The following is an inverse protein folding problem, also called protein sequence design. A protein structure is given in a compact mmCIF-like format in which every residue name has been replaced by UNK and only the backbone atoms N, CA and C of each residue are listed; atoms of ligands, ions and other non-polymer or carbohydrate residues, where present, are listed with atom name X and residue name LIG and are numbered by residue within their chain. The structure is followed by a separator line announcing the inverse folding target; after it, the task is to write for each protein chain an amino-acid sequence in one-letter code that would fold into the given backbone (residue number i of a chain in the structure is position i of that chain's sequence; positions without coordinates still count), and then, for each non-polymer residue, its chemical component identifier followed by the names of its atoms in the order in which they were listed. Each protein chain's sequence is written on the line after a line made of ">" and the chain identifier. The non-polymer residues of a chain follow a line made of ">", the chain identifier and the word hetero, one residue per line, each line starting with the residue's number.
data_IF_360393436223
#
_entry.id   IF_360393436223
#
_cell.length_a   1.000
_cell.length_b   1.000
_cell.length_c   1.000
_cell.angle_alpha   90.00
_cell.angle_beta   90.00
_cell.angle_gamma   90.00
#
_symmetry.space_group_name_H-M   'P 1'
#
loop_
_entity.id
_entity.type
_entity.pdbx_description
1 polymer ?
#
# COMPACT_ATOMS: atom_id res chain seq x y z
N UNK A 1 20.17 28.53 -19.28
CA UNK A 1 19.20 27.94 -18.36
C UNK A 1 17.79 27.96 -18.25
N UNK A 2 16.96 27.51 -18.72
CA UNK A 2 15.31 27.08 -18.84
C UNK A 2 15.01 26.42 -17.29
N UNK A 3 14.66 27.70 -16.82
CA UNK A 3 14.04 27.23 -15.82
C UNK A 3 12.89 26.50 -15.92
N UNK A 4 12.93 25.28 -15.41
CA UNK A 4 11.68 24.10 -15.95
C UNK A 4 10.90 24.67 -14.96
N UNK A 5 9.68 25.25 -15.30
CA UNK A 5 8.45 25.34 -14.20
C UNK A 5 8.08 24.27 -13.96
N UNK A 6 8.27 24.15 -12.44
CA UNK A 6 8.00 23.31 -11.95
C UNK A 6 6.06 23.38 -11.75
N UNK A 7 5.73 22.61 -13.35
CA UNK A 7 4.57 22.61 -13.23
C UNK A 7 3.59 21.57 -11.92
N UNK A 8 3.18 21.91 -10.84
CA UNK A 8 2.42 21.21 -10.00
C UNK A 8 1.00 20.64 -10.49
N UNK A 9 0.43 19.58 -10.20
CA UNK A 9 -0.81 19.20 -10.89
C UNK A 9 -1.92 20.15 -9.73
N UNK A 10 -2.88 20.15 -10.59
CA UNK A 10 -3.99 21.56 -10.40
C UNK A 10 -5.03 20.73 -10.66
N UNK A 11 -6.41 20.69 -9.81
CA UNK A 11 -7.53 20.61 -10.07
C UNK A 11 -8.11 21.03 -11.18
N UNK A 12 -8.75 19.98 -11.82
CA UNK A 12 -9.71 21.10 -12.69
C UNK A 12 -11.08 20.91 -12.92
N UNK A 13 -11.76 21.32 -11.65
CA UNK A 13 -12.69 21.45 -11.25
C UNK A 13 -13.09 22.22 -10.24
N UNK A 14 -14.71 23.02 -10.65
CA UNK A 14 -15.16 24.04 -10.33
C UNK A 14 -15.81 23.70 -8.84
N UNK A 15 -15.65 22.16 -8.40
CA UNK A 15 -16.75 21.59 -7.14
C UNK A 15 -15.15 21.04 -6.06
N UNK A 16 -14.77 22.40 -5.14
CA UNK A 16 -14.07 22.01 -4.79
C UNK A 16 -14.07 22.42 -3.22
N UNK A 17 -15.13 23.41 -3.36
CA UNK A 17 -15.74 23.63 -1.25
C UNK A 17 -15.81 22.71 -0.47
N UNK A 18 -16.35 21.47 -1.23
CA UNK A 18 -16.46 20.33 0.53
C UNK A 18 -14.60 19.62 0.52
N UNK A 19 -14.11 19.80 0.05
CA UNK A 19 -12.55 19.44 -0.06
C UNK A 19 -11.95 21.04 0.99
N UNK A 20 -12.51 21.93 0.30
CA UNK A 20 -11.59 23.63 1.49
C UNK A 20 -12.43 23.78 2.72
N UNK A 21 -13.34 23.14 2.78
CA UNK A 21 -14.45 23.16 4.05
C UNK A 21 -13.57 21.78 4.82
N UNK A 22 -13.12 20.30 4.63
CA UNK A 22 -12.57 19.72 5.14
C UNK A 22 -11.14 20.10 5.39
N UNK A 23 -10.68 20.48 4.90
CA UNK A 23 -9.12 21.14 4.77
C UNK A 23 -9.22 22.18 5.84
N UNK A 24 -10.16 23.23 6.24
CA UNK A 24 -10.19 24.20 6.73
C UNK A 24 -10.44 23.88 8.68
N UNK A 25 -11.10 22.80 8.38
CA UNK A 25 -11.82 21.75 9.24
C UNK A 25 -10.80 21.11 10.05
N UNK A 26 -9.91 20.42 9.55
CA UNK A 26 -9.15 19.49 9.92
C UNK A 26 -7.52 20.19 10.64
N UNK A 27 -7.24 21.59 9.84
CA UNK A 27 -6.40 22.52 9.89
C UNK A 27 -6.99 23.38 11.77
N UNK A 28 -7.99 23.39 11.84
CA UNK A 28 -8.83 23.80 13.03
C UNK A 28 -8.46 23.02 14.41
N UNK A 29 -8.59 21.44 13.83
CA UNK A 29 -8.83 20.32 15.44
C UNK A 29 -7.35 19.83 14.90
N UNK A 30 -6.17 20.62 14.37
CA UNK A 30 -5.37 19.87 14.35
C UNK A 30 -4.48 19.06 15.98
N UNK A 31 -4.47 19.55 16.66
CA UNK A 31 -4.20 19.07 18.09
C UNK A 31 -4.54 17.70 18.73
N UNK A 32 -5.93 18.20 18.31
CA UNK A 32 -6.61 17.03 18.72
C UNK A 32 -6.45 15.51 17.72
N UNK A 33 -6.39 15.94 16.47
CA UNK A 33 -6.31 14.58 15.35
C UNK A 33 -4.73 14.26 15.92
N UNK A 34 -4.25 14.52 15.75
CA UNK A 34 -2.28 14.83 16.43
C UNK A 34 -2.35 13.90 18.01
N UNK A 35 -3.35 14.27 18.79
CA UNK A 35 -3.46 13.69 20.06
C UNK A 35 -4.06 12.01 19.94
N UNK A 36 -5.31 11.99 19.28
CA UNK A 36 -6.06 10.87 18.85
C UNK A 36 -4.72 9.99 18.28
N UNK A 37 -3.97 10.17 16.97
CA UNK A 37 -3.40 9.17 16.19
C UNK A 37 -2.19 8.86 17.15
N UNK A 38 -1.48 9.62 18.18
CA UNK A 38 -0.57 9.23 19.21
C UNK A 38 -1.57 8.30 20.15
N UNK A 39 -2.70 8.45 20.26
CA UNK A 39 -2.93 7.12 20.93
C UNK A 39 -3.60 5.84 20.28
N UNK A 40 -3.94 6.07 19.42
CA UNK A 40 -4.20 5.13 18.48
C UNK A 40 -2.56 4.03 17.74
N UNK A 41 -1.73 4.88 17.86
CA UNK A 41 -0.30 4.04 17.92
C UNK A 41 0.51 3.27 19.16
N UNK A 42 -0.60 3.80 20.40
CA UNK A 42 -0.28 2.85 21.71
C UNK A 42 -0.88 1.31 21.27
N UNK A 43 -2.44 1.41 20.54
CA UNK A 43 -2.81 0.24 20.91
C UNK A 43 -2.42 -0.73 19.56
N UNK A 44 -2.20 -0.03 18.32
CA UNK A 44 -1.39 -0.90 16.80
C UNK A 44 -0.42 -0.48 16.95
N UNK A 45 0.42 -1.94 16.24
CA UNK A 45 1.78 -1.75 15.84
C UNK A 45 1.80 -1.19 14.70
N UNK A 46 2.56 0.12 14.11
CA UNK A 46 2.91 0.32 13.18
C UNK A 46 3.21 -0.18 11.92
N UNK A 47 3.21 -0.41 10.72
CA UNK A 47 4.05 -1.01 9.70
C UNK A 47 5.42 -0.26 9.95
N UNK A 48 6.43 -0.83 9.41
CA UNK A 48 7.83 -0.61 9.09
C UNK A 48 8.00 0.96 8.18
N UNK A 49 7.22 0.51 6.71
CA UNK A 49 6.75 1.20 5.78
C UNK A 49 5.50 1.21 4.90
N UNK A 50 4.98 2.10 4.54
CA UNK A 50 4.05 1.79 3.80
C UNK A 50 4.05 3.06 2.53
N UNK A 51 3.02 2.81 1.24
CA UNK A 51 2.34 3.58 1.04
C UNK A 51 1.05 3.69 0.25
N UNK A 52 0.37 4.79 0.21
CA UNK A 52 -1.16 5.03 -0.01
C UNK A 52 -1.50 6.01 -0.95
N UNK A 53 -2.46 5.33 -1.97
CA UNK A 53 -2.26 6.07 -2.91
C UNK A 53 -3.82 7.05 -2.63
N UNK A 54 -3.67 8.30 -3.04
CA UNK A 54 -5.09 9.03 -2.78
C UNK A 54 -5.48 9.57 -3.46
N UNK A 55 -7.17 9.69 -4.20
CA UNK A 55 -7.38 10.66 -4.64
C UNK A 55 -8.50 11.41 -4.36
N UNK A 56 -7.88 12.56 -4.97
CA UNK A 56 -8.60 14.00 -4.65
C UNK A 56 -9.60 14.15 -5.80
N UNK A 57 -11.35 14.27 -5.32
CA UNK A 57 -11.82 14.57 -6.77
C UNK A 57 -12.66 16.06 -6.03
N UNK A 58 -11.92 17.12 -5.40
CA UNK A 58 -12.46 17.90 -5.32
C UNK A 58 -13.60 17.89 -3.97
N UNK A 59 -14.24 16.75 -4.29
CA UNK A 59 -15.61 17.22 -3.56
C UNK A 59 -15.24 15.28 -2.17
N UNK A 60 -14.37 14.76 -2.39
CA UNK A 60 -13.60 13.43 -1.61
C UNK A 60 -12.46 13.73 -1.80
N UNK A 61 -11.60 12.89 -0.58
CA UNK A 61 -10.30 12.58 -0.63
C UNK A 61 -10.09 11.73 0.20
N UNK A 62 -9.78 10.66 -0.70
CA UNK A 62 -10.20 9.21 -0.05
C UNK A 62 -8.94 8.00 -0.11
N UNK A 63 -8.78 7.64 0.23
CA UNK A 63 -7.92 6.16 -0.18
C UNK A 63 -7.93 5.45 -1.25
N UNK A 64 -7.34 4.86 -1.85
CA UNK A 64 -7.73 3.48 -2.91
C UNK A 64 -7.09 2.40 -2.96
N UNK A 65 -5.88 2.85 -2.20
CA UNK A 65 -4.55 1.59 -2.36
C UNK A 65 -3.72 1.81 -1.51
N UNK A 66 -3.26 0.88 -0.73
CA UNK A 66 -2.71 0.81 0.68
C UNK A 66 -1.22 -0.46 0.30
N UNK A 67 -0.11 -0.45 -0.03
CA UNK A 67 0.99 -1.02 -0.03
C UNK A 67 2.09 -1.13 0.59
N UNK A 68 2.47 -2.23 1.28
CA UNK A 68 3.08 -2.51 2.69
C UNK A 68 4.43 -3.13 1.92
N UNK A 69 4.45 -3.39 0.83
CA UNK A 69 5.69 -3.33 0.24
C UNK A 69 5.57 -2.22 -1.39
N UNK A 70 6.00 -0.77 -0.76
CA UNK A 70 5.79 0.24 -1.50
C UNK A 70 7.45 -0.05 -2.04
N UNK A 71 7.58 0.52 -3.49
CA UNK A 71 8.22 0.36 -4.59
C UNK A 71 8.72 1.16 -5.90
N UNK A 72 8.74 2.28 -4.51
CA UNK A 72 9.00 4.21 -5.70
C UNK A 72 9.43 4.41 -5.32
N UNK A 73 10.49 4.47 -3.90
CA UNK A 73 11.49 5.36 -3.05
C UNK A 73 12.25 6.16 -3.88
N UNK A 74 12.32 5.61 -4.99
CA UNK A 74 13.60 6.58 -6.05
C UNK A 74 12.54 7.59 -6.60
N UNK A 75 11.22 8.31 -6.24
CA UNK A 75 10.39 8.75 -6.86
C UNK A 75 10.44 10.06 -5.32
N UNK A 76 10.95 9.42 -4.56
CA UNK A 76 11.00 10.70 -3.15
C UNK A 76 12.06 11.70 -3.36
N UNK A 77 11.31 13.04 -3.33
CA UNK A 77 12.54 13.87 -3.52
C UNK A 77 13.50 13.68 -2.65
N UNK A 78 15.10 13.86 -3.31
CA UNK A 78 16.44 13.93 -2.17
C UNK A 78 16.74 14.71 -1.20
N UNK A 79 15.69 16.03 -1.02
CA UNK A 79 15.95 16.39 -0.01
C UNK A 79 15.04 16.39 1.34
N UNK A 80 13.86 15.19 1.01
CA UNK A 80 13.92 14.82 2.10
C UNK A 80 14.46 13.60 2.56
N UNK A 81 15.82 13.33 2.33
CA UNK A 81 16.60 11.88 2.54
C UNK A 81 16.57 11.89 4.55
N UNK A 82 17.22 13.05 5.23
CA UNK A 82 17.32 13.41 6.24
C UNK A 82 15.89 12.83 7.09
N UNK A 83 14.80 13.31 6.86
CA UNK A 83 13.32 12.71 7.20
C UNK A 83 13.50 11.12 6.75
N UNK A 84 13.56 10.54 5.93
CA UNK A 84 13.63 9.72 5.73
C UNK A 84 14.43 8.60 6.36
N UNK A 85 15.99 8.57 6.75
CA UNK A 85 16.65 8.53 7.47
C UNK A 85 16.23 8.47 8.74
N UNK A 86 15.47 9.17 9.62
CA UNK A 86 15.10 9.23 10.90
C UNK A 86 13.95 8.39 10.92
N UNK A 87 12.92 8.39 10.17
CA UNK A 87 11.58 7.67 10.27
C UNK A 87 12.20 6.14 10.22
N UNK A 88 13.52 6.07 9.59
CA UNK A 88 13.86 4.18 9.81
C UNK A 88 14.57 3.85 10.90
N UNK A 89 15.09 5.09 11.49
CA UNK A 89 15.51 4.87 12.97
C UNK A 89 14.36 4.77 14.18
N UNK A 90 13.64 5.53 13.65
CA UNK A 90 12.30 4.89 14.87
C UNK A 90 11.90 4.29 14.32
N UNK A 91 11.48 3.81 13.17
CA UNK A 91 11.15 2.48 13.04
C UNK A 91 11.76 1.16 13.60
N UNK A 92 12.74 1.36 13.39
CA UNK A 92 13.81 -0.38 13.79
C UNK A 92 14.05 0.14 15.38
N UNK A 93 13.96 1.41 16.45
CA UNK A 93 13.90 1.51 17.69
C UNK A 93 12.27 0.39 18.70
N UNK A 94 11.60 1.08 17.65
CA UNK A 94 10.18 0.45 17.85
C UNK A 94 10.14 -0.81 17.85
N UNK A 95 10.50 -1.72 16.87
CA UNK A 95 10.95 -3.07 17.36
C UNK A 95 10.98 -3.69 18.62
N UNK A 96 12.06 -2.73 18.95
CA UNK A 96 12.70 -3.16 20.34
C UNK A 96 13.72 -4.40 19.89
N UNK A 97 14.23 -4.12 18.95
CA UNK A 97 15.54 -5.13 18.50
C UNK A 97 16.59 -4.67 18.72
N UNK A 98 17.37 -4.88 19.06
CA UNK A 98 19.05 -4.44 18.44
C UNK A 98 19.53 -5.14 17.26
N UNK A 99 18.60 -4.21 16.23
CA UNK A 99 19.48 -4.31 15.10
C UNK A 99 20.45 -4.10 14.72
N UNK A 100 21.94 -4.69 14.01
CA UNK A 100 22.74 -4.45 13.38
C UNK A 100 23.30 -4.47 11.36
N UNK A 101 22.66 -6.04 11.56
CA UNK A 101 22.52 -6.41 9.94
C UNK A 101 21.21 -6.65 9.64
N UNK A 102 20.81 -5.52 8.80
CA UNK A 102 19.12 -5.95 7.55
C UNK A 102 19.60 -6.93 6.24
N UNK A 103 18.95 -7.76 6.28
CA UNK A 103 18.72 -8.64 4.81
C UNK A 103 17.44 -7.94 3.90
N UNK A 104 17.77 -6.88 2.90
CA UNK A 104 16.58 -6.66 2.26
C UNK A 104 16.10 -7.85 1.08
N UNK A 105 14.99 -8.27 1.28
CA UNK A 105 14.30 -9.07 0.54
C UNK A 105 14.15 -8.52 -0.63
N UNK A 106 14.59 -8.21 -2.03
CA UNK A 106 14.07 -8.11 -3.47
C UNK A 106 13.21 -8.92 -3.83
N UNK A 107 11.71 -8.42 -4.62
CA UNK A 107 10.85 -9.25 -5.79
C UNK A 107 12.01 -9.90 -6.50
N UNK A 108 11.04 -10.93 -7.13
CA UNK A 108 11.35 -11.78 -8.16
C UNK A 108 11.91 -11.23 -9.40
N UNK A 109 11.54 -9.87 -9.33
CA UNK A 109 11.69 -9.35 -10.89
C UNK A 109 13.29 -8.46 -11.19
N UNK A 110 13.60 -9.01 -11.72
CA UNK A 110 15.20 -7.95 -11.76
C UNK A 110 15.77 -7.29 -13.13
N UNK A 111 14.37 -7.27 -14.47
CA UNK A 111 14.78 -7.09 -15.52
C UNK A 111 13.69 -5.28 -15.48
N UNK A 112 12.72 -4.91 -14.50
CA UNK A 112 12.89 -3.76 -13.81
C UNK A 112 13.71 -2.97 -13.51
N UNK A 113 14.21 -1.90 -14.30
CA UNK A 113 15.13 -0.87 -13.32
C UNK A 113 14.65 0.09 -12.43
N UNK A 114 13.52 0.13 -12.89
CA UNK A 114 12.67 1.24 -11.61
C UNK A 114 13.07 0.58 -10.70
N UNK A 115 12.33 -0.46 -10.20
CA UNK A 115 12.19 -0.96 -8.91
C UNK A 115 13.53 -1.24 -8.54
N UNK A 116 14.66 -1.23 -9.12
CA UNK A 116 15.55 -1.73 -8.86
C UNK A 116 16.54 -0.79 -8.15
N UNK A 117 16.87 0.56 -9.20
CA UNK A 117 16.48 1.71 -8.62
C UNK A 117 15.37 2.47 -7.32
N UNK A 118 14.58 2.11 -7.17
CA UNK A 118 14.18 2.30 -6.26
C UNK A 118 14.66 1.53 -5.14
N UNK A 119 15.15 -0.36 -4.89
CA UNK A 119 15.56 -0.64 -4.36
C UNK A 119 17.05 -0.25 -3.42
N UNK A 120 18.01 0.60 -4.71
CA UNK A 120 18.56 0.96 -4.28
C UNK A 120 18.61 2.37 -3.09
N UNK A 121 17.49 3.08 -3.72
CA UNK A 121 17.36 4.39 -2.27
C UNK A 121 17.07 3.67 -0.88
N UNK A 122 16.19 2.84 -1.35
CA UNK A 122 15.57 1.55 -0.02
C UNK A 122 17.34 1.58 0.81
N UNK A 123 17.79 0.76 -0.04
CA UNK A 123 19.27 0.49 0.67
C UNK A 123 20.18 1.30 1.12
N UNK A 124 20.30 2.37 0.36
CA UNK A 124 21.36 3.65 0.51
C UNK A 124 20.23 4.50 2.26
N UNK A 125 19.06 4.35 2.24
CA UNK A 125 18.46 5.59 3.35
C UNK A 125 18.85 4.39 4.65
N UNK A 126 18.89 3.01 4.74
CA UNK A 126 18.65 2.38 5.43
C UNK A 126 20.27 1.96 6.19
N UNK A 127 21.19 2.11 4.89
CA UNK A 127 22.18 2.57 5.58
C UNK A 127 22.85 3.57 5.99
N UNK A 128 22.32 4.37 5.39
CA UNK A 128 22.91 6.38 5.82
C UNK A 128 22.13 6.25 7.84
N UNK A 129 20.96 5.03 8.44
CA UNK A 129 20.46 5.54 9.41
C UNK A 129 21.21 4.78 10.29
N UNK A 130 22.58 3.75 9.94
CA UNK A 130 23.51 3.10 10.14
C UNK A 130 23.48 1.50 10.99
N UNK A 131 22.83 1.24 9.56
CA UNK A 131 22.32 -0.03 9.26
C UNK A 131 23.24 -1.00 8.58
N UNK A 132 24.25 -2.34 8.79
CA UNK A 132 24.65 -3.03 7.34
C UNK A 132 23.37 -3.50 6.89
N UNK A 133 23.47 -3.21 5.48
CA UNK A 133 22.48 -3.70 4.87
C UNK A 133 22.90 -4.44 3.51
N UNK A 134 22.52 -5.79 3.11
CA UNK A 134 22.70 -6.53 2.17
C UNK A 134 21.61 -6.76 1.62
N UNK A 135 21.08 -7.35 -0.34
CA UNK A 135 20.17 -7.43 -0.78
C UNK A 135 20.06 -9.14 -0.83
N UNK A 136 19.15 -9.27 -0.41
CA UNK A 136 18.77 -11.13 -0.73
C UNK A 136 17.85 -11.25 -1.86
N UNK A 137 18.03 -12.50 -2.76
CA UNK A 137 17.12 -12.47 -3.91
C UNK A 137 16.22 -13.96 -3.29
N UNK A 138 15.63 -13.81 -3.73
CA UNK A 138 14.43 -15.73 -3.88
C UNK A 138 14.55 -16.29 -5.12
N UNK A 139 15.12 -15.63 -6.02
CA UNK A 139 15.39 -16.22 -7.77
C UNK A 139 16.03 -17.74 -7.48
N UNK A 140 15.00 -18.90 -8.14
CA UNK A 140 15.90 -20.04 -7.80
C UNK A 140 16.92 -20.23 -8.40
N UNK A 141 17.26 -19.25 -9.80
CA UNK A 141 18.34 -20.06 -10.58
C UNK A 141 19.55 -19.07 -10.37
N UNK A 142 19.88 -18.16 -9.08
CA UNK A 142 20.79 -17.41 -8.15
C UNK A 142 21.34 -18.31 -7.49
N UNK A 143 22.85 -18.62 -8.03
CA UNK A 143 23.82 -19.54 -7.12
C UNK A 143 24.83 -18.76 -6.71
N UNK A 144 25.12 -17.37 -6.90
CA UNK A 144 26.05 -16.60 -6.70
C UNK A 144 25.91 -15.14 -6.90
N UNK A 145 26.64 -14.15 -6.20
CA UNK A 145 26.25 -12.82 -6.12
C UNK A 145 26.05 -12.49 -7.64
N UNK A 146 24.90 -11.56 -8.07
CA UNK A 146 25.18 -10.74 -9.37
C UNK A 146 25.08 -9.34 -9.23
N UNK A 147 25.84 -8.94 -9.83
CA UNK A 147 26.08 -7.24 -9.81
C UNK A 147 25.22 -6.90 -11.17
N UNK A 148 24.30 -5.71 -10.81
CA UNK A 148 23.25 -5.05 -11.63
C UNK A 148 23.45 -3.48 -12.01
N UNK A 149 24.49 -3.19 -13.17
CA UNK A 149 24.45 -1.47 -13.25
C UNK A 149 23.08 -1.21 -13.53
N UNK A 150 22.93 -0.33 -12.31
CA UNK A 150 21.96 1.41 -12.85
C UNK A 150 21.80 2.56 -13.36
N UNK A 151 21.40 3.17 -13.67
CA UNK A 151 21.69 4.47 -14.41
C UNK A 151 22.16 5.21 -13.05
N UNK A 152 21.63 5.13 -12.22
CA UNK A 152 22.02 5.67 -10.40
C UNK A 152 23.44 5.31 -9.84
N UNK A 153 23.77 4.04 -9.88
CA UNK A 153 24.60 2.89 -8.80
C UNK A 153 24.46 1.57 -9.60
N UNK A 154 25.07 0.68 -8.83
CA UNK A 154 25.17 -0.82 -8.76
C UNK A 154 24.61 -1.41 -7.79
N UNK A 155 23.82 -2.12 -7.91
CA UNK A 155 23.67 -2.92 -6.65
C UNK A 155 24.08 -4.89 -6.83
N UNK A 156 23.91 -5.47 -5.60
CA UNK A 156 23.90 -6.82 -5.38
C UNK A 156 23.50 -7.55 -5.26
N UNK A 157 22.56 -8.30 -6.06
CA UNK A 157 21.49 -9.22 -5.59
C UNK A 157 22.44 -10.62 -5.36
N UNK A 158 21.96 -11.15 -3.69
CA UNK A 158 22.55 -12.53 -3.55
C UNK A 158 22.09 -13.39 -3.32
N UNK A 159 22.27 -14.45 -3.33
CA UNK A 159 21.09 -16.07 -2.84
C UNK A 159 21.18 -16.14 -1.75
N UNK A 160 19.79 -15.72 -1.32
CA UNK A 160 19.60 -16.47 -0.22
C UNK A 160 19.62 -17.95 0.59
N UNK A 161 20.22 -17.93 1.97
CA UNK A 161 20.11 -19.14 2.05
C UNK A 161 19.75 -19.42 3.66
N UNK A 162 19.53 -20.32 4.03
CA UNK A 162 18.87 -20.70 5.07
C UNK A 162 19.91 -21.71 6.02
N UNK A 163 20.49 -21.50 6.93
CA UNK A 163 21.16 -22.52 7.89
C UNK A 163 20.74 -22.57 9.26
N UNK A 164 20.50 -23.40 9.88
CA UNK A 164 20.27 -23.10 11.17
C UNK A 164 18.92 -22.78 12.10
N UNK A 165 17.69 -22.45 11.07
CA UNK A 165 16.75 -21.56 11.31
C UNK A 165 17.24 -20.46 11.17
N UNK A 166 18.23 -19.70 10.59
CA UNK A 166 18.29 -18.22 9.80
C UNK A 166 18.55 -18.41 8.88
N UNK A 167 17.88 -17.29 8.00
CA UNK A 167 17.91 -16.87 6.74
C UNK A 167 19.17 -16.17 6.67
N UNK A 168 19.85 -16.19 5.36
CA UNK A 168 21.22 -15.01 5.07
C UNK A 168 21.32 -15.25 3.89
N UNK A 169 22.48 -14.29 3.85
CA UNK A 169 23.61 -14.28 2.50
C UNK A 169 24.89 -14.98 3.27
N UNK A 170 25.94 -15.10 1.97
CA UNK A 170 27.42 -15.53 2.41
C UNK A 170 28.08 -14.39 3.16
N UNK A 171 28.99 -15.00 4.26
CA UNK A 171 29.27 -14.32 5.72
C UNK A 171 28.02 -13.04 5.85
N UNK A 172 26.74 -13.25 5.68
CA UNK A 172 26.22 -12.28 6.73
C UNK A 172 24.95 -12.79 6.98
N UNK A 173 24.80 -12.93 8.17
CA UNK A 173 23.53 -13.25 9.21
C UNK A 173 22.65 -12.02 9.33
N UNK A 174 21.84 -11.71 9.36
CA UNK A 174 20.76 -10.70 9.44
C UNK A 174 20.09 -10.57 10.85
N UNK A 175 20.38 -9.62 11.77
CA UNK A 175 19.06 -9.31 12.74
C UNK A 175 17.62 -9.31 12.31
N UNK A 176 17.38 -8.56 11.11
CA UNK A 176 15.82 -7.99 10.41
C UNK A 176 16.20 -8.76 9.41
N UNK A 177 14.86 -9.56 9.09
CA UNK A 177 14.78 -9.76 7.49
C UNK A 177 13.64 -8.55 7.01
N UNK A 178 14.11 -7.27 6.14
CA UNK A 178 12.86 -6.46 5.50
C UNK A 178 13.01 -7.19 4.47
N UNK A 179 11.22 -7.46 3.96
CA UNK A 179 10.44 -7.72 3.02
C UNK A 179 10.66 -6.32 2.48
N UNK A 180 10.89 -6.22 0.57
CA UNK A 180 10.95 -5.19 -0.15
C UNK A 180 9.79 -6.32 -1.76
N UNK A 181 9.35 -7.75 -1.04
CA UNK A 181 8.70 -8.77 -1.94
C UNK A 181 7.68 -8.54 -1.44
N UNK A 182 6.29 -8.20 -2.45
CA UNK A 182 5.06 -9.20 -1.64
C UNK A 182 4.22 -10.36 -1.25
N UNK A 183 5.14 -11.17 -1.52
CA UNK A 183 4.91 -12.21 -1.79
C UNK A 183 3.29 -12.84 -2.03
N UNK A 184 3.37 -12.32 -3.49
CA UNK A 184 2.10 -12.84 -4.66
C UNK A 184 2.27 -14.06 -4.73
N UNK A 185 3.32 -14.69 -4.69
CA UNK A 185 3.09 -15.90 -5.15
C UNK A 185 2.58 -17.18 -3.72
N UNK A 186 2.55 -16.71 -2.67
CA UNK A 186 3.03 -17.30 -1.23
C UNK A 186 3.75 -17.34 -0.72
N UNK A 187 4.10 -17.51 0.48
CA UNK A 187 5.23 -17.67 1.71
C UNK A 187 6.13 -18.44 1.07
N UNK A 188 7.30 -17.91 1.33
CA UNK A 188 8.46 -19.11 0.51
C UNK A 188 8.91 -20.16 1.84
N UNK A 189 9.27 -21.18 1.78
CA UNK A 189 9.26 -22.16 2.39
C UNK A 189 10.68 -21.71 3.13
N UNK A 190 11.59 -21.02 2.78
CA UNK A 190 12.89 -20.88 3.68
C UNK A 190 12.24 -19.75 4.75
N UNK A 191 10.98 -19.00 4.47
CA UNK A 191 11.00 -17.80 5.42
C UNK A 191 10.45 -18.93 7.35
N UNK A 192 9.89 -20.02 6.80
CA UNK A 192 8.91 -20.82 8.05
C UNK A 192 10.23 -21.29 8.74
N UNK A 193 9.67 -21.20 10.30
CA UNK A 193 10.78 -21.67 11.27
C UNK A 193 12.61 -20.88 11.26
N UNK A 194 11.88 -19.33 11.49
CA UNK A 194 12.93 -18.53 10.98
C UNK A 194 12.95 -17.82 12.46
N UNK A 195 14.55 -18.02 12.93
CA UNK A 195 14.59 -16.90 14.58
C UNK A 195 14.14 -15.34 14.34
N UNK A 196 14.78 -15.27 13.41
CA UNK A 196 14.91 -13.64 12.44
C UNK A 196 13.53 -13.04 12.57
N UNK A 197 13.35 -11.79 12.59
CA UNK A 197 11.72 -10.65 13.06
C UNK A 197 11.99 -10.61 11.62
N UNK A 198 11.14 -10.83 10.74
CA UNK A 198 10.53 -10.87 9.47
C UNK A 198 9.51 -9.26 9.13
N UNK A 199 9.44 -8.18 8.48
CA UNK A 199 8.82 -7.29 8.27
C UNK A 199 8.67 -7.21 6.69
N UNK A 200 7.19 -6.68 6.58
CA UNK A 200 6.02 -7.22 7.51
C UNK A 200 5.95 -8.50 7.86
N UNK A 201 5.20 -9.10 8.89
CA UNK A 201 4.89 -10.23 9.13
C UNK A 201 4.53 -11.22 8.02
N UNK A 202 5.03 -12.39 7.39
CA UNK A 202 4.64 -13.18 6.74
C UNK A 202 2.84 -13.03 6.69
N UNK A 203 1.73 -13.21 7.43
CA UNK A 203 0.42 -13.21 7.07
C UNK A 203 -0.07 -11.87 6.89
N UNK A 204 0.50 -11.07 6.22
CA UNK A 204 0.57 -9.51 6.12
C UNK A 204 0.75 -9.57 4.46
N UNK A 205 1.37 -10.94 3.76
CA UNK A 205 1.85 -10.59 2.57
C UNK A 205 0.21 -10.78 1.20
N UNK A 206 0.21 -10.52 0.32
CA UNK A 206 -0.46 -10.39 -0.80
C UNK A 206 -1.03 -11.45 -1.17
N UNK A 207 -0.93 -13.13 -0.58
CA UNK A 207 -1.26 -14.53 -0.92
C UNK A 207 -2.44 -14.45 0.39
N UNK A 208 -2.33 -14.11 1.05
CA UNK A 208 -3.15 -14.11 2.22
C UNK A 208 -4.47 -12.93 2.86
N UNK A 209 -4.10 -12.10 1.95
CA UNK A 209 -4.74 -10.49 2.73
C UNK A 209 -5.69 -10.39 1.74
N UNK A 210 -7.31 -9.80 1.98
CA UNK A 210 -8.10 -9.73 1.75
C UNK A 210 -8.50 -8.20 1.52
N UNK A 211 -8.96 -8.06 0.74
CA UNK A 211 -9.65 -6.45 0.41
C UNK A 211 -10.79 -6.18 1.33
N UNK A 212 -11.52 -7.21 0.88
CA UNK A 212 -13.10 -6.59 1.84
C UNK A 212 -12.54 -6.38 3.34
N UNK A 213 -11.44 -7.55 4.15
CA UNK A 213 -11.04 -7.20 5.04
C UNK A 213 -10.09 -5.88 5.74
N UNK A 214 -9.69 -5.20 4.79
CA UNK A 214 -9.37 -4.30 4.51
C UNK A 214 -9.73 -2.88 4.40
N UNK A 215 -10.89 -3.25 3.78
CA UNK A 215 -11.59 -2.10 3.60
C UNK A 215 -12.55 -1.76 4.63
N UNK A 216 -12.94 -2.87 5.34
CA UNK A 216 -13.67 -3.01 6.83
C UNK A 216 -13.30 -2.63 7.82
N UNK A 217 -11.52 -2.49 8.03
CA UNK A 217 -11.30 -2.18 9.18
C UNK A 217 -10.54 -0.58 8.91
N UNK A 218 -10.59 -0.08 7.35
CA UNK A 218 -10.64 1.35 7.17
C UNK A 218 -11.98 1.90 7.28
N UNK A 219 -13.09 1.66 6.70
CA UNK A 219 -14.09 1.93 7.23
C UNK A 219 -14.43 2.04 9.22
N UNK A 220 -13.77 1.41 9.66
CA UNK A 220 -13.92 1.33 11.13
C UNK A 220 -13.28 2.99 11.35
N UNK A 221 -11.94 2.44 11.19
CA UNK A 221 -11.30 3.93 11.17
C UNK A 221 -11.75 5.27 11.12
N UNK A 222 -11.86 5.25 9.69
CA UNK A 222 -12.83 6.31 9.19
C UNK A 222 -13.99 6.94 10.15
N UNK A 223 -14.59 5.92 10.52
CA UNK A 223 -15.90 6.02 11.53
C UNK A 223 -15.49 7.33 12.72
N UNK A 224 -14.46 6.30 13.50
CA UNK A 224 -14.20 6.78 14.78
C UNK A 224 -13.40 8.19 14.33
N UNK A 225 -12.44 8.48 13.25
CA UNK A 225 -11.86 9.56 13.02
C UNK A 225 -12.80 10.37 13.12
N UNK A 226 -13.98 10.45 12.05
CA UNK A 226 -14.72 11.38 11.70
C UNK A 226 -15.51 11.38 12.91
N UNK A 227 -16.10 11.03 13.95
CA UNK A 227 -16.83 10.83 15.04
C UNK A 227 -15.71 11.78 16.14
N UNK A 228 -14.23 11.92 15.99
CA UNK A 228 -13.68 12.45 17.11
C UNK A 228 -13.68 13.95 16.33
N UNK A 229 -13.32 14.28 15.19
CA UNK A 229 -13.13 15.57 14.43
C UNK A 229 -14.69 16.25 13.94
N UNK A 230 -15.49 15.14 13.66
CA UNK A 230 -16.98 16.00 13.64
C UNK A 230 -16.75 16.36 12.02
N UNK A 231 -17.09 15.37 10.72
CA UNK A 231 -16.83 15.23 9.57
C UNK A 231 -17.99 14.48 8.98
N UNK A 232 -18.27 14.41 7.83
CA UNK A 232 -19.03 13.68 7.55
C UNK A 232 -17.85 12.01 6.66
N UNK A 233 -17.92 10.86 7.53
CA UNK A 233 -17.07 9.88 7.50
C UNK A 233 -16.82 9.79 5.32
N UNK A 234 -17.93 9.46 4.87
CA UNK A 234 -17.72 9.83 3.09
C UNK A 234 -16.73 10.65 2.64
N UNK A 235 -16.45 12.02 3.24
CA UNK A 235 -15.40 12.64 2.51
C UNK A 235 -13.75 11.95 2.57
N UNK A 236 -13.48 10.55 3.34
CA UNK A 236 -12.40 10.04 3.47
C UNK A 236 -12.65 8.67 3.40
N UNK A 237 -13.62 8.22 3.25
CA UNK A 237 -14.18 6.64 3.13
C UNK A 237 -15.05 6.47 1.70
N UNK A 238 -14.66 5.59 0.73
CA UNK A 238 -15.30 4.80 -0.05
C UNK A 238 -16.47 3.64 0.43
N UNK A 239 -18.02 3.88 -0.20
CA UNK A 239 -18.67 3.50 0.14
C UNK A 239 -18.59 1.56 -0.58
N UNK A 240 -18.05 0.86 0.30
CA UNK A 240 -17.76 -0.52 -0.49
C UNK A 240 -18.76 -1.61 0.22
N UNK A 241 -19.02 -3.11 -0.51
CA UNK A 241 -19.63 -4.00 0.18
C UNK A 241 -18.69 -5.34 -0.49
N UNK A 242 -19.67 -6.43 0.07
CA UNK A 242 -18.63 -7.72 -0.31
C UNK A 242 -19.75 -8.50 -0.77
N UNK A 243 -19.73 -9.32 -2.24
CA UNK A 243 -20.64 -10.16 -2.67
C UNK A 243 -19.89 -11.61 -2.20
N UNK A 244 -20.43 -12.49 -2.00
CA UNK A 244 -20.37 -13.80 -2.20
C UNK A 244 -19.37 -14.16 -3.01
N UNK A 245 -19.23 -15.91 -3.19
CA UNK A 245 -18.66 -16.24 -3.95
C UNK A 245 -18.96 -16.48 -5.74
N UNK A 246 -18.38 -15.64 -6.29
CA UNK A 246 -18.49 -15.47 -7.90
C UNK A 246 -18.45 -16.64 -8.56
N UNK A 247 -18.94 -17.37 -9.65
CA UNK A 247 -18.41 -17.96 -10.43
C UNK A 247 -18.70 -17.79 -12.05
N UNK A 248 -17.97 -16.48 -12.47
CA UNK A 248 -17.88 -16.31 -14.20
C UNK A 248 -18.29 -17.51 -15.06
N UNK A 249 -17.76 -18.45 -14.51
CA UNK A 249 -18.04 -19.82 -15.74
C UNK A 249 -18.78 -20.64 -16.25
N UNK A 250 -19.80 -20.24 -14.30
CA UNK A 250 -21.03 -21.15 -14.63
C UNK A 250 -22.34 -20.55 -14.32
N UNK A 251 -22.04 -18.90 -14.71
CA UNK A 251 -23.01 -18.07 -14.54
C UNK A 251 -23.90 -17.97 -12.97
N UNK A 252 -22.68 -18.43 -12.15
CA UNK A 252 -23.20 -18.18 -11.13
C UNK A 252 -23.15 -16.84 -9.82
N UNK A 253 -23.97 -16.28 -8.92
CA UNK A 253 -24.04 -15.43 -8.14
C UNK A 253 -23.70 -13.69 -8.87
N UNK A 254 -24.22 -13.52 -9.88
CA UNK A 254 -24.27 -12.89 -11.19
C UNK A 254 -25.67 -11.66 -10.14
N UNK A 255 -26.50 -12.30 -9.59
CA UNK A 255 -28.11 -11.42 -9.41
C UNK A 255 -27.37 -10.54 -8.00
N UNK A 256 -26.65 -11.63 -6.97
CA UNK A 256 -26.11 -11.00 -5.85
C UNK A 256 -25.17 -9.88 -6.24
N UNK A 257 -24.27 -9.87 -7.18
CA UNK A 257 -23.17 -8.82 -7.62
C UNK A 257 -24.07 -7.72 -8.21
N UNK A 258 -24.99 -8.22 -8.88
CA UNK A 258 -25.93 -6.54 -9.40
C UNK A 258 -26.52 -5.67 -8.42
N UNK A 259 -27.32 -6.67 -8.13
CA UNK A 259 -28.12 -5.99 -6.21
C UNK A 259 -26.97 -5.11 -5.59
N UNK A 260 -25.98 -5.71 -5.47
CA UNK A 260 -25.23 -4.93 -4.51
C UNK A 260 -24.37 -3.72 -4.92
N UNK A 261 -24.12 -3.98 -6.46
CA UNK A 261 -23.73 -2.21 -7.44
C UNK A 261 -25.19 -2.11 -7.50
N UNK A 262 -26.33 -2.12 -7.48
CA UNK A 262 -27.51 -1.15 -7.66
C UNK A 262 -27.53 -0.37 -6.01
N UNK A 263 -27.57 -1.22 -5.25
CA UNK A 263 -27.25 -0.88 -3.77
C UNK A 263 -25.90 0.53 -3.09
N UNK A 264 -25.13 -0.33 -3.78
CA UNK A 264 -23.45 1.23 -3.56
C UNK A 264 -24.37 2.38 -4.84
N UNK A 265 -24.44 2.18 -5.24
CA UNK A 265 -24.52 3.15 -6.59
C UNK A 265 -25.91 4.38 -6.22
N UNK A 266 -26.79 3.55 -6.09
CA UNK A 266 -27.77 4.54 -5.02
C UNK A 266 -27.59 5.06 -4.03
N UNK A 267 -26.67 4.74 -2.89
CA UNK A 267 -26.15 5.25 -1.76
C UNK A 267 -24.97 6.39 -2.69
N UNK A 268 -24.43 5.99 -3.37
CA UNK A 268 -23.33 6.93 -4.32
C UNK A 268 -24.26 8.34 -4.66
N UNK A 269 -25.31 7.71 -5.15
CA UNK A 269 -26.03 9.23 -6.14
C UNK A 269 -26.97 9.80 -4.32
N UNK A 270 -27.30 9.23 -3.49
CA UNK A 270 -27.67 10.03 -2.12
C UNK A 270 -26.39 10.80 -1.57
N UNK A 271 -25.19 10.36 -1.61
CA UNK A 271 -24.36 11.04 -1.36
C UNK A 271 -23.91 12.38 -2.64
N UNK A 272 -24.33 12.33 -3.50
CA UNK A 272 -23.86 12.90 -5.04
C UNK A 272 -24.81 14.16 -4.45
N UNK A 273 -26.33 13.50 -4.16
CA UNK A 273 -27.10 14.90 -4.13
C UNK A 273 -27.23 15.99 -2.76
N UNK A 274 -26.49 15.09 -2.15
CA UNK A 274 -26.28 15.88 -0.75
C UNK A 274 -25.09 17.14 -0.67
N UNK A 275 -24.54 16.72 -1.77
CA UNK A 275 -23.14 17.49 -1.82
C UNK A 275 -22.99 18.46 -3.44
N UNK A 276 -23.88 18.06 -4.10
CA UNK A 276 -23.92 19.00 -5.01
C UNK A 276 -23.42 18.65 -6.31
N UNK A 277 -23.32 17.21 -6.31
CA UNK A 277 -22.00 16.91 -7.25
C UNK A 277 -22.09 16.26 -8.31
N UNK A 278 -22.40 16.83 -9.79
CA UNK A 278 -22.76 16.40 -11.20
C UNK A 278 -22.47 15.48 -12.08
N UNK A 279 -21.26 14.38 -11.05
CA UNK A 279 -21.03 13.53 -11.87
C UNK A 279 -22.02 11.97 -12.01
N UNK A 280 -22.09 11.21 -12.79
CA UNK A 280 -22.66 10.33 -12.82
C UNK A 280 -21.67 8.80 -11.73
N UNK A 281 -22.53 8.65 -10.42
CA UNK A 281 -21.98 7.60 -9.38
C UNK A 281 -21.51 6.22 -10.64
N UNK A 282 -20.19 5.82 -9.86
CA UNK A 282 -19.92 4.35 -10.63
C UNK A 282 -19.21 3.67 -9.20
N UNK A 283 -19.05 2.51 -9.54
CA UNK A 283 -18.33 1.02 -8.73
C UNK A 283 -17.54 0.55 -9.35
N UNK A 284 -16.32 0.33 -8.86
CA UNK A 284 -15.12 -0.40 -9.00
C UNK A 284 -15.69 -1.72 -8.43
N UNK A 285 -15.56 -3.06 -9.22
CA UNK A 285 -15.61 -4.65 -8.76
C UNK A 285 -14.26 -4.92 -9.05
N UNK A 286 -13.79 -5.80 -8.10
CA UNK A 286 -12.38 -6.26 -7.88
C UNK A 286 -12.27 -7.41 -7.51
N UNK A 287 -11.99 -8.58 -7.62
CA UNK A 287 -11.25 -9.73 -7.03
C UNK A 287 -10.87 -9.61 -5.46
N UNK A 288 -11.63 -10.31 -4.48
CA UNK A 288 -11.40 -9.82 -3.07
C UNK A 288 -10.11 -10.69 -2.77
N UNK A 289 -9.22 -11.53 -3.04
CA UNK A 289 -8.45 -12.12 -3.38
C UNK A 289 -7.59 -12.10 -4.60
N UNK A 290 -6.31 -11.38 -4.89
CA UNK A 290 -5.55 -10.86 -5.96
C UNK A 290 -4.97 -9.97 -5.71
N UNK A 291 -3.98 -10.27 -6.63
CA UNK A 291 -2.46 -9.35 -7.23
C UNK A 291 -2.87 -8.35 -8.23
N UNK A 292 -2.16 -6.91 -8.05
CA UNK A 292 -1.71 -6.31 -9.36
C UNK A 292 -3.32 -5.85 -10.26
N UNK A 293 -4.41 -5.57 -9.80
CA UNK A 293 -5.11 -5.04 -10.28
C UNK A 293 -5.85 -6.03 -11.42
N UNK A 294 -5.63 -7.19 -11.85
CA UNK A 294 -5.92 -7.95 -12.70
C UNK A 294 -7.65 -8.36 -12.20
N UNK A 295 -8.82 -8.28 -13.11
CA UNK A 295 -10.15 -8.66 -12.80
C UNK A 295 -10.90 -7.18 -12.14
N UNK A 296 -10.09 -5.92 -12.66
CA UNK A 296 -10.89 -4.69 -12.14
C UNK A 296 -11.94 -4.15 -13.18
N UNK A 297 -13.20 -4.13 -13.13
CA UNK A 297 -13.91 -3.41 -13.49
C UNK A 297 -14.78 -2.27 -13.44
N UNK A 298 -14.75 -1.49 -14.19
CA UNK A 298 -15.72 -0.22 -13.82
C UNK A 298 -16.97 -0.73 -14.24
N UNK A 299 -18.53 0.00 -13.57
CA UNK A 299 -19.91 -0.10 -13.76
C UNK A 299 -20.44 1.12 -13.70
N UNK A 300 -21.59 1.81 -13.98
CA UNK A 300 -22.21 2.59 -14.16
C UNK A 300 -23.78 2.04 -13.72
N UNK A 301 -24.27 1.16 -13.95
CA UNK A 301 -25.52 0.61 -13.65
C UNK A 301 -25.00 -1.08 -13.38
N UNK A 302 -26.56 -2.02 -12.62
CA UNK A 302 -26.41 -3.12 -12.33
C UNK A 302 -26.73 -3.90 -14.13
N UNK A 303 -27.20 -3.39 -14.59
CA UNK A 303 -27.45 -4.17 -15.81
C UNK A 303 -26.37 -4.49 -16.76
N UNK A 304 -25.53 -3.47 -16.91
CA UNK A 304 -23.83 -3.94 -16.73
C UNK A 304 -23.63 -5.10 -16.60
N UNK A 305 -23.38 -5.74 -15.61
CA UNK A 305 -23.14 -6.86 -14.80
C UNK A 305 -24.12 -8.27 -15.37
N UNK A 306 -25.32 -8.06 -15.68
CA UNK A 306 -26.12 -8.93 -16.09
C UNK A 306 -25.91 -9.76 -17.85
N UNK A 307 -25.05 -8.42 -17.82
CA UNK A 307 -24.97 -8.05 -19.87
C UNK A 307 -23.76 -8.96 -20.11
N UNK A 308 -22.65 -9.22 -19.02
CA UNK A 308 -21.36 -9.64 -18.94
C UNK A 308 -21.75 -10.94 -19.39
N UNK A 309 -21.57 -11.14 -20.80
CA UNK A 309 -21.78 -12.36 -21.29
C UNK A 309 -20.18 -12.51 -22.60
N UNK A 310 -19.44 -13.58 -22.38
CA UNK A 310 -18.46 -14.45 -22.81
C UNK A 310 -17.43 -13.24 -23.61
N UNK A 311 -16.36 -12.83 -22.67
CA UNK A 311 -14.98 -12.68 -23.31
C UNK A 311 -14.30 -14.11 -22.73
#
# INVERSE_FOLDING_TARGET
>A
MISEQNTAPHLNTTLHEPLEHLEKHLLSRQAEIEYWLRNQWHNTQLPFYTSVDLRNAGFKLAPIDTNLFPAGFNNLNPTTLPLCVQAVQSAIERLKETAYKILLIAENHTRNLHYLESLAVLQNILQQAGYQVRIGSLLPDLHAPIIIDLPSTQIVLEPVIKKNHCVSVEGFVPCIILLNNDLSLGSPSIFKDVHQTIIPPLRSGWATRLKSTHFTYYHQVAQEFAEQVDIDPWLIDPLFKKCGKLNFMKNEGYECLADNVDDILNNIQLKYNKYDVPYKPFVIIKADAGSYGMGVMTVHNADEILSLNRK
#
